data_IF_597378267919
#
_entry.id   IF_597378267919
#
_cell.length_a   1.000
_cell.length_b   1.000
_cell.length_c   1.000
_cell.angle_alpha   90.00
_cell.angle_beta   90.00
_cell.angle_gamma   90.00
#
_symmetry.space_group_name_H-M   'P 1'
#
loop_
_entity.id
_entity.type
_entity.pdbx_description
1 polymer ?
#
# COMPACT_ATOMS: atom_id res chain seq x y z
N UNK A 1 -5.21 9.36 -1.77
CA UNK A 1 -5.20 7.39 -1.65
C UNK A 1 -5.66 7.39 -0.45
N UNK A 2 -6.03 6.07 0.07
CA UNK A 2 -6.69 6.11 1.85
C UNK A 2 -5.48 6.45 2.63
N UNK A 3 -4.39 5.80 2.13
CA UNK A 3 -2.71 5.66 3.02
C UNK A 3 -2.92 7.41 3.32
N UNK A 4 -2.69 8.39 2.24
CA UNK A 4 -2.51 9.51 2.82
C UNK A 4 -2.96 10.09 3.71
N UNK A 5 -4.38 9.54 3.67
CA UNK A 5 -5.66 10.64 4.24
C UNK A 5 -5.75 10.20 5.77
N UNK A 6 -5.31 8.52 5.59
CA UNK A 6 -5.21 8.03 7.09
C UNK A 6 -4.14 8.34 7.62
N UNK A 7 -2.84 8.16 6.84
CA UNK A 7 -2.19 8.94 7.57
C UNK A 7 -1.32 10.13 8.05
N UNK A 8 -2.11 10.82 7.29
CA UNK A 8 -2.26 12.84 7.19
C UNK A 8 -0.50 12.94 6.74
N UNK A 9 -0.26 11.99 5.27
CA UNK A 9 1.30 12.31 4.48
C UNK A 9 0.58 12.48 3.11
N UNK A 10 2.16 13.18 2.54
CA UNK A 10 2.47 13.15 1.60
C UNK A 10 2.07 11.72 0.18
N UNK A 11 2.15 12.08 -1.25
CA UNK A 11 2.50 10.91 -2.26
C UNK A 11 3.60 9.98 -2.18
N UNK A 12 5.01 10.98 -1.87
CA UNK A 12 5.97 9.96 -2.24
C UNK A 12 5.99 9.31 -0.75
N UNK A 13 5.50 9.84 0.79
CA UNK A 13 5.76 8.91 1.55
C UNK A 13 4.99 7.91 1.40
N UNK A 14 3.67 7.85 1.42
CA UNK A 14 2.79 7.03 0.87
C UNK A 14 3.18 5.62 0.09
N UNK A 15 3.97 6.35 -1.00
CA UNK A 15 4.53 5.61 -1.93
C UNK A 15 5.82 4.44 -1.40
N UNK A 16 6.50 5.06 -0.82
CA UNK A 16 7.65 4.48 -0.18
C UNK A 16 6.90 3.48 0.95
N UNK A 17 5.79 3.62 1.50
CA UNK A 17 5.34 2.48 2.36
C UNK A 17 4.43 1.63 2.10
N UNK A 18 4.45 1.43 0.39
CA UNK A 18 3.41 1.03 -0.28
C UNK A 18 4.50 -0.52 -0.80
N UNK A 19 5.76 0.39 -1.22
CA UNK A 19 6.93 -0.59 -1.56
C UNK A 19 7.48 -1.46 -0.26
N UNK A 20 7.59 -0.57 0.77
CA UNK A 20 7.79 -1.66 1.61
C UNK A 20 6.76 -2.80 1.75
N UNK A 21 5.68 -2.29 2.21
CA UNK A 21 4.83 -3.01 2.57
C UNK A 21 4.90 -4.36 1.07
N UNK A 22 4.99 -4.33 0.30
CA UNK A 22 4.89 -5.29 -0.92
C UNK A 22 6.30 -6.26 -0.78
N UNK A 23 7.50 -5.43 -0.45
CA UNK A 23 9.09 -6.19 0.29
C UNK A 23 8.61 -7.51 1.11
N UNK A 24 7.72 -6.53 2.51
CA UNK A 24 7.30 -7.66 3.80
C UNK A 24 6.14 -8.62 3.16
N UNK A 25 5.57 -8.34 2.10
CA UNK A 25 5.13 -9.61 1.56
C UNK A 25 3.42 -9.54 2.03
N UNK A 26 3.35 -8.25 2.62
CA UNK A 26 2.03 -7.69 3.41
C UNK A 26 0.79 -7.79 2.19
N UNK A 27 1.24 -6.54 1.15
CA UNK A 27 0.55 -6.33 -0.14
C UNK A 27 1.07 -6.80 -1.43
N UNK A 28 0.42 -7.17 -2.50
CA UNK A 28 0.39 -7.76 -3.30
C UNK A 28 0.88 -6.67 -4.38
N UNK A 29 1.53 -7.68 -5.70
CA UNK A 29 2.07 -6.40 -6.70
C UNK A 29 1.07 -5.48 -7.56
N UNK A 30 1.65 -4.46 -7.72
CA UNK A 30 0.50 -3.67 -8.30
C UNK A 30 -0.52 -4.24 -9.03
N UNK A 31 -1.82 -3.72 -8.87
CA UNK A 31 -2.79 -4.12 -9.69
C UNK A 31 -3.37 -3.31 -11.00
N UNK A 32 -3.91 -3.74 -11.99
CA UNK A 32 -4.46 -2.82 -12.85
C UNK A 32 -5.11 -1.27 -11.87
N UNK A 33 -4.55 -0.15 -13.15
CA UNK A 33 -4.72 1.12 -12.64
C UNK A 33 -6.12 1.00 -12.31
N UNK A 34 -6.29 1.70 -11.17
CA UNK A 34 -7.81 1.93 -10.43
C UNK A 34 -7.85 0.70 -9.38
N UNK A 35 -7.58 -0.27 -9.19
CA UNK A 35 -8.11 -1.15 -8.68
C UNK A 35 -6.81 -1.25 -7.55
N UNK A 36 -7.94 -1.74 -6.06
CA UNK A 36 -6.65 -1.86 -4.90
C UNK A 36 -6.10 -2.72 -5.06
N UNK A 37 -4.43 -2.64 -4.20
CA UNK A 37 -3.51 -3.93 -4.13
C UNK A 37 -4.46 -4.90 -3.32
N UNK A 38 -4.06 -6.08 -3.63
CA UNK A 38 -4.05 -7.53 -2.50
C UNK A 38 -3.10 -7.16 -1.49
N UNK A 39 -3.98 -7.74 -0.47
CA UNK A 39 -3.20 -7.88 0.84
C UNK A 39 -3.22 -9.18 1.16
N UNK A 40 -2.00 -9.83 1.27
CA UNK A 40 -1.64 -11.44 1.12
C UNK A 40 -1.46 -11.39 2.67
N UNK A 41 -1.32 -10.55 3.79
CA UNK A 41 -1.31 -10.95 4.81
C UNK A 41 -2.05 -10.16 5.92
N UNK A 42 -2.85 -10.77 6.11
CA UNK A 42 -4.26 -10.08 7.11
C UNK A 42 -3.74 -10.40 8.76
N UNK A 43 -3.03 -9.62 9.82
CA UNK A 43 -3.12 -9.50 11.04
C UNK A 43 -4.01 -10.51 11.65
N UNK A 44 -3.80 -11.58 12.15
CA UNK A 44 -5.10 -11.64 13.00
C UNK A 44 -4.89 -11.50 14.60
#
# INVERSE_FOLDING_TARGET
SYIQRRLKIGYNRAARIMEMMEEDGIVGPPGEAGKPREILRRKK
#
